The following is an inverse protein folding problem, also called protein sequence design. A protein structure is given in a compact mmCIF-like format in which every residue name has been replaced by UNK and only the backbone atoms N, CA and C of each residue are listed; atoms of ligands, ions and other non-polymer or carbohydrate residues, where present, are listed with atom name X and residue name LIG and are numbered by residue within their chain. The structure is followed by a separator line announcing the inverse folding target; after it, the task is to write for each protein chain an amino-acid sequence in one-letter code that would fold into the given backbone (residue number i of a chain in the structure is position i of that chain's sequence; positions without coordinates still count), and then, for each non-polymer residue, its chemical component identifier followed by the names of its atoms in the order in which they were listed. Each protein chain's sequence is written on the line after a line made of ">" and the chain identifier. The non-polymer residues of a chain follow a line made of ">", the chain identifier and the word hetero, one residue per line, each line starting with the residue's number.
data_IF_838351890710
#
_entry.id   IF_838351890710
#
_cell.length_a   1.000
_cell.length_b   1.000
_cell.length_c   1.000
_cell.angle_alpha   90.00
_cell.angle_beta   90.00
_cell.angle_gamma   90.00
#
_symmetry.space_group_name_H-M   'P 1'
#
loop_
_entity.id
_entity.type
_entity.pdbx_description
1 polymer ?
#
# COMPACT_ATOMS: atom_id res chain seq x y z
N UNK A 1 -3.69 -13.41 -8.03
CA UNK A 1 -3.63 -13.29 -6.38
C UNK A 1 -2.41 -13.78 -6.15
N UNK A 2 -2.02 -13.28 -5.82
CA UNK A 2 -0.58 -13.57 -4.66
C UNK A 2 -0.28 -13.85 -3.43
N UNK A 3 -0.49 -15.07 -2.78
CA UNK A 3 -0.38 -15.57 -1.56
C UNK A 3 0.61 -16.18 -0.46
N UNK A 4 1.57 -15.99 0.09
CA UNK A 4 2.52 -16.08 0.80
C UNK A 4 2.14 -16.43 2.30
N UNK A 5 3.14 -17.52 2.88
CA UNK A 5 2.67 -17.86 4.06
C UNK A 5 4.01 -17.66 5.08
N UNK A 6 5.17 -17.76 4.01
CA UNK A 6 6.37 -17.74 4.54
C UNK A 6 7.12 -17.17 3.30
N UNK A 7 7.53 -15.80 3.50
CA UNK A 7 8.22 -15.43 2.44
C UNK A 7 8.00 -13.92 1.92
N UNK A 8 9.00 -13.29 0.80
CA UNK A 8 8.71 -12.60 -0.05
C UNK A 8 7.90 -12.44 -1.27
N UNK A 9 6.61 -11.71 -0.91
CA UNK A 9 5.75 -11.46 -2.43
C UNK A 9 6.10 -10.01 -2.88
N UNK A 10 6.72 -10.67 -4.43
CA UNK A 10 6.93 -9.52 -5.38
C UNK A 10 5.93 -9.40 -6.36
N UNK A 11 5.36 -8.18 -5.92
CA UNK A 11 4.31 -8.56 -7.28
C UNK A 11 4.28 -7.32 -8.05
N UNK A 12 4.69 -7.19 -9.12
CA UNK A 12 4.74 -6.66 -10.42
C UNK A 12 3.17 -6.50 -10.95
N UNK A 13 2.41 -5.73 -11.06
CA UNK A 13 0.87 -6.00 -12.03
C UNK A 13 0.31 -4.48 -12.58
N UNK A 14 -0.26 -4.77 -13.44
CA UNK A 14 -0.90 -3.94 -14.42
C UNK A 14 -2.53 -3.69 -14.71
N UNK A 15 -2.91 -4.53 -13.26
CA UNK A 15 -4.19 -4.76 -13.35
C UNK A 15 -4.06 -4.72 -11.77
N UNK A 16 -5.37 -5.83 -11.18
CA UNK A 16 -5.56 -5.68 -9.81
C UNK A 16 -4.74 -7.19 -8.96
N UNK A 17 -4.56 -6.30 -7.80
CA UNK A 17 -3.57 -7.86 -7.15
C UNK A 17 -4.54 -7.63 -5.84
N UNK A 18 -4.51 -8.78 -5.15
CA UNK A 18 -4.61 -8.83 -3.71
C UNK A 18 -3.48 -10.14 -2.99
N UNK A 19 -2.67 -9.82 -2.06
CA UNK A 19 -2.01 -9.69 -1.45
C UNK A 19 -1.64 -9.96 -0.39
N UNK A 20 -1.71 -11.60 0.74
CA UNK A 20 -1.97 -11.74 1.75
C UNK A 20 -0.49 -12.63 2.00
N UNK A 21 -0.27 -12.24 3.44
CA UNK A 21 0.91 -12.58 3.77
C UNK A 21 1.06 -12.99 5.65
N UNK A 22 1.17 -14.15 6.13
CA UNK A 22 1.54 -14.52 7.75
C UNK A 22 2.81 -13.65 8.03
N UNK A 23 3.41 -14.72 7.74
CA UNK A 23 4.59 -14.07 8.25
C UNK A 23 6.09 -13.79 6.92
N UNK A 24 6.23 -12.46 6.87
CA UNK A 24 7.08 -12.22 5.59
C UNK A 24 6.82 -11.15 4.95
N UNK A 25 7.39 -10.17 4.51
CA UNK A 25 7.22 -9.06 3.95
C UNK A 25 6.80 -8.72 2.61
N UNK A 26 5.53 -7.55 2.31
CA UNK A 26 5.13 -7.76 0.81
C UNK A 26 5.73 -5.84 0.47
N UNK A 27 6.33 -6.14 -1.01
CA UNK A 27 6.82 -5.90 -1.44
C UNK A 27 6.18 -5.21 -2.95
N UNK A 28 5.16 -4.36 -3.45
CA UNK A 28 4.57 -3.76 -4.38
C UNK A 28 5.14 -2.96 -5.03
N UNK A 29 5.22 -2.90 -6.21
CA UNK A 29 5.12 -1.93 -7.37
C UNK A 29 4.27 -2.03 -8.46
N UNK A 30 3.11 -0.50 -7.89
CA UNK A 30 2.40 0.05 -8.85
C UNK A 30 3.24 0.87 -9.87
N UNK A 31 2.36 0.22 -11.06
CA UNK A 31 2.95 0.62 -12.28
C UNK A 31 2.18 1.23 -13.12
N UNK A 32 0.87 1.61 -12.73
CA UNK A 32 -0.01 2.70 -13.54
C UNK A 32 -0.01 3.74 -12.48
N UNK A 33 -0.92 5.22 -12.65
CA UNK A 33 -1.01 6.32 -12.26
C UNK A 33 -2.43 6.10 -12.14
N UNK A 34 -3.13 4.99 -11.86
CA UNK A 34 -4.78 4.88 -11.79
C UNK A 34 -5.50 3.28 -11.81
N UNK A 35 -6.05 2.80 -11.24
CA UNK A 35 -6.49 1.69 -11.38
C UNK A 35 -7.82 1.68 -11.01
N UNK A 36 -8.12 0.75 -12.19
CA UNK A 36 -10.01 0.18 -12.21
C UNK A 36 -10.21 -0.23 -11.40
N UNK A 37 -9.64 -1.07 -10.74
CA UNK A 37 -9.75 -1.62 -9.10
C UNK A 37 -9.07 -1.69 -7.91
N UNK A 38 -9.47 -1.71 -7.13
CA UNK A 38 -8.38 -0.60 -5.69
C UNK A 38 -7.23 -2.02 -5.67
N UNK A 39 -6.02 -2.23 -5.42
CA UNK A 39 -5.46 -2.89 -4.77
C UNK A 39 -5.60 -3.37 -3.51
N UNK A 40 -5.58 -4.53 -2.42
CA UNK A 40 -5.65 -4.66 -0.81
C UNK A 40 -4.15 -5.42 -0.31
N UNK A 41 -3.78 -5.30 0.53
CA UNK A 41 -2.70 -5.28 0.75
C UNK A 41 -2.88 -6.05 2.38
N UNK A 42 -2.55 -7.18 2.92
CA UNK A 42 -2.73 -7.58 4.02
C UNK A 42 -1.85 -8.45 4.62
N UNK A 43 -0.82 -8.53 5.76
CA UNK A 43 -0.42 -8.82 6.79
C UNK A 43 -0.45 -8.82 7.74
N UNK A 44 -0.25 -10.40 8.53
CA UNK A 44 -0.48 -10.51 9.97
C UNK A 44 0.85 -9.89 11.04
N UNK A 45 1.90 -10.70 10.41
CA UNK A 45 3.39 -10.22 10.80
C UNK A 45 4.18 -10.06 9.44
N UNK A 46 4.20 -8.63 9.56
CA UNK A 46 5.27 -8.47 8.83
C UNK A 46 5.19 -6.87 8.34
N UNK A 47 6.00 -6.60 7.40
CA UNK A 47 6.45 -5.10 6.56
C UNK A 47 5.61 -5.10 5.24
N UNK A 48 5.09 -3.98 5.01
CA UNK A 48 4.30 -4.00 3.73
C UNK A 48 4.95 -2.77 3.23
N UNK A 49 5.80 -2.81 2.05
CA UNK A 49 6.40 -1.59 1.50
C UNK A 49 5.81 -1.33 -0.10
N UNK A 50 5.05 -0.29 -0.26
CA UNK A 50 4.11 0.26 -1.64
C UNK A 50 5.11 1.48 -2.21
N UNK A 51 5.60 1.08 -3.49
CA UNK A 51 6.07 1.99 -4.11
C UNK A 51 5.09 2.65 -5.19
N UNK A 52 4.77 3.74 -5.54
CA UNK A 52 3.88 4.11 -6.56
C UNK A 52 3.94 5.21 -7.81
N UNK A 53 3.70 5.45 -8.72
CA UNK A 53 4.96 6.15 -9.77
C UNK A 53 4.30 7.79 -9.49
N UNK A 54 5.47 8.74 -9.51
CA UNK A 54 5.43 9.95 -9.20
C UNK A 54 4.11 10.55 -9.79
N UNK A 55 3.66 10.23 -10.73
CA UNK A 55 2.46 10.85 -11.39
C UNK A 55 0.95 10.35 -10.51
N UNK A 56 1.17 9.66 -9.61
CA UNK A 56 -0.39 8.87 -9.18
C UNK A 56 -1.43 9.53 -8.33
N UNK A 57 -2.37 9.32 -8.52
CA UNK A 57 -3.79 9.83 -8.23
C UNK A 57 -4.28 8.82 -7.68
N UNK A 58 -4.11 8.73 -6.37
CA UNK A 58 -5.00 7.83 -5.55
C UNK A 58 -5.80 8.33 -4.40
N UNK A 59 -6.62 7.35 -3.96
CA UNK A 59 -6.83 7.40 -2.18
C UNK A 59 -6.67 6.17 -1.85
N UNK A 60 -6.25 5.99 -0.36
CA UNK A 60 -5.26 5.45 -0.18
C UNK A 60 -5.83 5.51 2.11
N UNK A 61 -5.49 4.10 2.11
CA UNK A 61 -6.59 3.98 3.39
C UNK A 61 -5.00 2.54 4.22
N UNK A 62 -4.29 3.32 4.74
CA UNK A 62 -3.20 2.21 5.57
C UNK A 62 -3.42 2.35 6.81
N UNK A 63 -3.43 1.20 7.38
CA UNK A 63 -3.66 1.04 9.06
C UNK A 63 -2.37 -0.51 9.59
N UNK A 64 -2.11 0.18 10.75
CA UNK A 64 -1.35 -1.50 11.71
C UNK A 64 -1.62 -1.00 12.60
N UNK A 65 -1.88 -2.08 13.02
CA UNK A 65 -1.93 -2.55 14.80
C UNK A 65 -0.84 -2.20 15.58
N UNK A 66 0.29 -2.89 15.45
CA UNK A 66 1.53 -3.09 16.09
C UNK A 66 2.48 -2.91 15.52
N UNK A 67 2.74 -1.40 14.76
CA UNK A 67 3.73 -1.16 13.89
C UNK A 67 3.27 0.24 13.77
N UNK A 68 4.09 0.95 12.68
CA UNK A 68 4.28 2.21 12.40
C UNK A 68 3.98 2.62 10.72
N UNK A 69 3.17 3.58 10.17
CA UNK A 69 3.01 3.98 8.87
C UNK A 69 4.12 5.00 9.06
N UNK A 70 4.83 4.46 7.72
CA UNK A 70 5.90 5.89 6.86
C UNK A 70 5.67 5.82 5.73
N UNK A 71 5.59 7.11 5.57
CA UNK A 71 4.91 7.97 4.30
C UNK A 71 6.22 9.45 3.86
N UNK A 72 6.53 8.80 2.21
CA UNK A 72 7.59 9.64 2.12
C UNK A 72 6.68 10.29 0.49
N UNK A 73 5.37 9.52 0.60
CA UNK A 73 4.20 10.09 -0.45
C UNK A 73 4.38 12.01 -0.86
N UNK A 74 4.87 12.33 -2.17
CA UNK A 74 4.98 13.59 -2.50
C UNK A 74 3.32 14.21 -2.62
N UNK A 75 2.66 15.10 -2.30
CA UNK A 75 0.92 15.93 -2.06
C UNK A 75 0.01 14.70 -1.71
N UNK A 76 0.31 13.82 -0.71
CA UNK A 76 -0.36 13.51 0.29
C UNK A 76 -1.92 14.60 1.23
N UNK A 77 -2.49 14.59 0.90
CA UNK A 77 -3.64 15.54 1.47
C UNK A 77 -4.86 14.03 2.15
N UNK A 78 -5.08 14.16 3.79
CA UNK A 78 -5.93 13.53 4.25
C UNK A 78 -5.22 13.81 5.79
N UNK A 79 -5.67 12.35 6.77
CA UNK A 79 -5.76 11.92 7.95
C UNK A 79 -4.48 11.17 8.13
N UNK A 80 -3.06 11.70 9.24
CA UNK A 80 -2.47 10.52 9.38
C UNK A 80 -1.81 10.84 11.02
N UNK A 81 -1.63 9.42 11.27
CA UNK A 81 -1.32 9.15 12.42
C UNK A 81 -0.17 8.17 12.66
N UNK A 82 0.40 7.47 13.77
CA UNK A 82 1.62 7.00 13.60
C UNK A 82 1.31 5.45 13.08
N UNK A 83 -0.17 5.28 13.19
CA UNK A 83 0.16 3.35 13.00
C UNK A 83 -1.16 3.73 11.97
N UNK A 84 -1.65 4.84 11.31
CA UNK A 84 -2.75 4.84 10.07
C UNK A 84 -2.35 6.00 9.47
N UNK A 85 -3.07 5.94 8.03
CA UNK A 85 -2.92 6.89 7.08
C UNK A 85 -4.06 6.45 6.04
N UNK A 86 -5.20 7.94 6.09
CA UNK A 86 -6.37 7.98 5.02
C UNK A 86 -6.63 9.17 4.57
N UNK A 87 -6.49 8.96 3.10
CA UNK A 87 -6.58 10.28 2.64
C UNK A 87 -6.27 9.91 0.87
N UNK A 88 -5.35 10.80 -0.17
CA UNK A 88 -5.09 10.84 -1.32
C UNK A 88 -4.00 11.50 -1.90
N UNK A 89 -3.36 10.80 -2.69
CA UNK A 89 -2.11 11.65 -3.38
C UNK A 89 -2.65 12.05 -4.44
N UNK A 90 -2.07 13.23 -5.54
CA UNK A 90 -2.15 13.37 -6.88
C UNK A 90 -3.35 13.63 -6.75
N UNK A 91 -4.15 14.04 -8.44
CA UNK A 91 -5.14 14.84 -8.75
C UNK A 91 -5.83 13.50 -9.85
N UNK A 92 -6.95 13.06 -9.15
CA UNK A 92 -7.30 12.11 -9.62
C UNK A 92 -8.32 10.63 -8.65
N UNK A 93 -8.34 11.14 -7.30
CA UNK A 93 -9.06 9.97 -6.81
C UNK A 93 -10.15 9.38 -6.70
N UNK A 94 -11.00 9.73 -7.46
CA UNK A 94 -12.51 9.08 -7.95
C UNK A 94 -12.55 7.89 -7.79
N UNK A 95 -11.63 6.89 -7.91
CA UNK A 95 -11.85 5.40 -7.72
C UNK A 95 -11.81 5.07 -6.02
N UNK A 96 -11.98 3.66 -5.57
CA UNK A 96 -12.34 2.84 -4.47
C UNK A 96 -10.59 3.34 -4.24
N UNK A 97 -10.26 3.50 -2.64
CA UNK A 97 -9.35 3.42 -1.85
C UNK A 97 -8.26 2.23 -2.18
N UNK A 98 -6.99 2.09 -1.97
CA UNK A 98 -6.25 1.39 -2.14
C UNK A 98 -6.08 1.09 -0.18
N UNK A 99 -6.45 -0.45 -0.08
CA UNK A 99 -6.42 -0.67 1.24
C UNK A 99 -4.63 -1.42 1.76
N UNK A 100 -4.45 -0.91 2.49
CA UNK A 100 -2.87 -1.62 3.53
C UNK A 100 -3.55 -1.91 4.76
N UNK A 101 -3.72 -3.01 5.17
CA UNK A 101 -3.50 -3.89 6.67
C UNK A 101 -2.25 -4.59 6.92
N UNK A 102 -1.88 -4.55 8.29
CA UNK A 102 -0.69 -4.81 9.26
C UNK A 102 -1.11 -5.45 10.61
N UNK A 103 -1.45 -6.19 10.77
CA UNK A 103 -1.16 -6.83 12.45
C UNK A 103 0.02 -5.88 13.05
N UNK A 104 1.14 -6.88 13.07
CA UNK A 104 2.48 -6.11 13.74
C UNK A 104 3.51 -6.01 12.52
N UNK A 105 3.21 -4.98 12.18
CA UNK A 105 4.79 -4.55 11.33
C UNK A 105 4.47 -3.30 10.51
N UNK A 106 5.46 -2.49 10.28
CA UNK A 106 5.39 -1.10 9.56
C UNK A 106 5.08 -1.22 8.21
N UNK A 107 4.42 -0.08 7.77
CA UNK A 107 3.84 0.20 6.49
C UNK A 107 4.57 1.16 5.92
N UNK A 108 5.13 0.53 4.83
CA UNK A 108 6.34 1.82 3.98
C UNK A 108 5.25 2.76 2.79
N UNK A 109 5.10 3.75 2.53
CA UNK A 109 4.47 4.25 1.32
C UNK A 109 5.69 5.17 0.78
N UNK A 110 5.75 5.03 -0.53
CA UNK A 110 6.93 5.97 -1.08
C UNK A 110 6.79 5.86 -3.12
N UNK A 111 7.28 7.15 -3.28
CA UNK A 111 7.35 7.54 -4.81
C UNK A 111 8.25 6.62 -5.10
N UNK A 112 8.30 5.69 -6.93
CA UNK A 112 9.09 5.10 -7.21
C UNK A 112 9.99 5.69 -7.85
N UNK A 113 11.54 5.99 -7.69
CA UNK A 113 12.41 7.05 -8.45
C UNK A 113 12.30 6.66 -9.83
#
# INVERSE_FOLDING_TARGET
>A
EAATVNGEVLVSTSGTAHVHTVNGSIEAWLLRPFWEKAPEFTAVNGRISIRVPENAGYRLRAETRNGKVVSALRGFRGKATEQSMDGQIGVGGSGSPMIIRTLNGAIELRQKR
#
